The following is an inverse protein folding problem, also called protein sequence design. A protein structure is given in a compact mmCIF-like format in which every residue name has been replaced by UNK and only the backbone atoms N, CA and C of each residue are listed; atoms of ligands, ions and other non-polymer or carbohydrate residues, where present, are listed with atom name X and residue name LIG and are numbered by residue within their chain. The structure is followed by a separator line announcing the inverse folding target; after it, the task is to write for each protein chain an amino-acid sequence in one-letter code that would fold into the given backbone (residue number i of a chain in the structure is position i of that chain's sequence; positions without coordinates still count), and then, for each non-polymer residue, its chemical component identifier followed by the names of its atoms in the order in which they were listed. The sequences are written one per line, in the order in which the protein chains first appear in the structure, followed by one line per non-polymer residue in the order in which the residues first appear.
data_IF_237781491041
#
_entry.id   IF_237781491041
#
_cell.length_a   1.000
_cell.length_b   1.000
_cell.length_c   1.000
_cell.angle_alpha   90.00
_cell.angle_beta   90.00
_cell.angle_gamma   90.00
#
_symmetry.space_group_name_H-M   'P 1'
#
loop_
_entity.id
_entity.type
_entity.pdbx_description
1 polymer ?
#
# COMPACT_ATOMS: atom_id res chain seq x y z
N UNK A 1 22.67 26.51 -12.35
CA UNK A 1 22.00 25.06 -13.06
C UNK A 1 22.08 24.18 -11.85
N UNK A 2 20.25 23.78 -10.83
CA UNK A 2 20.46 22.78 -10.39
C UNK A 2 20.60 21.56 -11.12
N UNK A 3 21.23 20.26 -11.42
CA UNK A 3 21.09 19.39 -11.86
C UNK A 3 19.16 18.50 -11.54
N UNK A 4 18.83 18.48 -12.70
CA UNK A 4 17.40 17.40 -12.18
C UNK A 4 17.86 16.43 -11.51
N UNK A 5 17.53 15.68 -10.35
CA UNK A 5 17.02 14.72 -9.72
C UNK A 5 17.55 13.83 -10.75
N UNK A 6 18.62 12.97 -10.76
CA UNK A 6 18.65 11.40 -12.07
C UNK A 6 17.55 10.81 -10.96
N UNK A 7 16.42 10.72 -11.39
CA UNK A 7 16.11 9.29 -10.79
C UNK A 7 16.36 7.97 -11.00
N UNK A 8 16.57 6.98 -10.61
CA UNK A 8 16.46 5.79 -11.11
C UNK A 8 15.00 5.14 -11.61
N UNK A 9 15.16 4.46 -12.66
CA UNK A 9 14.33 4.44 -13.57
C UNK A 9 14.45 3.05 -14.47
N UNK A 10 13.30 2.33 -14.53
CA UNK A 10 12.99 0.74 -15.61
C UNK A 10 13.61 -0.13 -14.94
N UNK A 11 13.53 -0.13 -13.69
CA UNK A 11 13.65 -1.26 -13.39
C UNK A 11 12.63 -2.46 -13.21
N UNK A 12 13.14 -3.73 -13.54
CA UNK A 12 12.27 -4.71 -13.04
C UNK A 12 12.82 -5.88 -12.35
N UNK A 13 11.89 -5.93 -11.49
CA UNK A 13 11.60 -7.55 -10.44
C UNK A 13 10.61 -8.35 -11.10
N UNK A 14 11.17 -9.70 -11.62
CA UNK A 14 9.93 -10.62 -12.38
C UNK A 14 10.28 -11.74 -12.00
N UNK A 15 9.21 -12.40 -11.79
CA UNK A 15 8.83 -13.67 -11.70
C UNK A 15 9.66 -14.02 -10.47
N UNK A 16 9.93 -13.54 -9.31
CA UNK A 16 10.98 -13.58 -7.95
C UNK A 16 10.24 -14.36 -6.54
N UNK A 17 11.16 -15.37 -6.18
CA UNK A 17 10.17 -15.37 -4.54
C UNK A 17 11.44 -14.57 -3.76
N UNK A 18 11.18 -13.75 -2.95
CA UNK A 18 11.54 -12.78 -1.80
C UNK A 18 10.47 -13.33 -0.22
N UNK A 19 11.55 -13.36 0.00
CA UNK A 19 11.33 -13.91 1.58
C UNK A 19 12.46 -13.98 2.78
N UNK A 20 11.92 -14.29 3.89
CA UNK A 20 12.74 -14.55 4.88
C UNK A 20 13.63 -13.00 5.57
N UNK A 21 12.81 -12.35 4.62
CA UNK A 21 13.49 -10.55 5.42
C UNK A 21 13.38 -9.91 6.63
N UNK A 22 14.24 -9.01 7.16
CA UNK A 22 13.81 -8.48 8.16
C UNK A 22 14.70 -8.98 9.37
N UNK A 23 15.24 -10.06 9.56
CA UNK A 23 15.82 -10.99 10.73
C UNK A 23 16.59 -9.90 11.52
N UNK A 24 17.44 -8.80 10.94
CA UNK A 24 18.12 -7.94 12.00
C UNK A 24 17.57 -7.32 12.23
N UNK A 25 17.03 -6.36 11.17
CA UNK A 25 15.57 -5.37 11.25
C UNK A 25 14.73 -5.30 10.64
N UNK A 26 13.54 -5.28 11.56
CA UNK A 26 12.44 -5.87 11.49
C UNK A 26 11.77 -4.73 10.63
N UNK A 27 12.15 -3.96 10.44
CA UNK A 27 11.41 -2.54 9.61
C UNK A 27 11.67 -2.75 8.09
N UNK A 28 12.53 -3.82 7.99
CA UNK A 28 12.81 -4.56 6.29
C UNK A 28 11.89 -4.60 5.50
N UNK A 29 11.69 -4.19 4.74
CA UNK A 29 10.21 -4.70 3.77
C UNK A 29 11.29 -5.55 2.18
N UNK A 30 10.07 -6.10 2.05
CA UNK A 30 10.35 -6.99 1.01
C UNK A 30 11.13 -6.55 -0.35
N UNK A 31 10.25 -5.63 -1.09
CA UNK A 31 10.58 -4.71 -1.98
C UNK A 31 10.24 -3.01 -1.91
N UNK A 32 11.32 -2.26 -2.05
CA UNK A 32 11.40 -0.85 -1.86
C UNK A 32 11.86 0.07 -3.08
N UNK A 33 10.84 1.10 -3.74
CA UNK A 33 10.64 1.22 -5.08
C UNK A 33 10.60 2.85 -4.35
N UNK A 34 11.39 3.01 -3.72
CA UNK A 34 11.99 4.75 -3.75
C UNK A 34 12.54 5.27 -4.16
N UNK A 35 11.60 6.62 -4.83
CA UNK A 35 12.33 7.65 -5.34
C UNK A 35 12.96 6.69 -7.40
N UNK A 36 12.25 6.16 -7.20
CA UNK A 36 12.36 5.58 -8.83
C UNK A 36 11.00 5.30 -9.11
N UNK A 37 11.04 5.82 -11.14
CA UNK A 37 9.82 5.76 -11.83
C UNK A 37 10.34 4.66 -12.75
N UNK A 38 8.24 4.39 -13.47
CA UNK A 38 8.79 3.70 -14.40
C UNK A 38 9.17 2.46 -14.25
N UNK A 39 9.26 1.68 -13.25
CA UNK A 39 9.69 0.50 -12.23
C UNK A 39 8.83 -0.50 -12.38
N UNK A 40 8.83 -1.87 -12.04
CA UNK A 40 7.62 -2.88 -12.00
C UNK A 40 7.96 -4.32 -11.46
N UNK A 41 7.03 -4.70 -10.48
CA UNK A 41 7.30 -5.56 -9.64
C UNK A 41 6.60 -6.52 -10.11
N UNK A 42 6.90 -8.02 -10.50
CA UNK A 42 5.87 -8.17 -11.59
C UNK A 42 5.98 -9.89 -11.08
N UNK A 43 4.57 -10.49 -10.67
CA UNK A 43 4.93 -12.23 -11.07
C UNK A 43 5.73 -12.47 -9.60
N UNK A 44 5.87 -11.51 -8.74
CA UNK A 44 6.73 -11.96 -7.61
C UNK A 44 5.54 -13.09 -6.27
N UNK A 45 6.55 -13.95 -5.70
CA UNK A 45 5.89 -14.21 -4.21
C UNK A 45 7.07 -13.50 -3.23
N UNK A 46 6.22 -12.78 -2.36
CA UNK A 46 6.94 -12.11 -1.40
C UNK A 46 6.17 -12.18 0.08
N UNK A 47 6.97 -12.81 1.03
CA UNK A 47 6.11 -13.55 2.38
C UNK A 47 7.44 -13.65 2.86
N UNK A 48 6.64 -13.60 3.93
CA UNK A 48 7.58 -14.00 5.26
C UNK A 48 8.62 -12.34 6.10
N UNK A 49 7.63 -11.14 6.06
CA UNK A 49 8.75 -10.26 6.25
C UNK A 49 8.04 -9.41 7.89
N UNK A 50 8.55 -8.67 8.63
CA UNK A 50 7.81 -8.35 10.00
C UNK A 50 7.50 -7.35 9.28
N UNK A 51 7.77 -6.67 8.34
CA UNK A 51 6.99 -5.33 7.64
C UNK A 51 6.69 -5.87 6.46
N UNK A 52 6.46 -4.57 5.61
CA UNK A 52 5.55 -4.36 4.74
C UNK A 52 6.23 -4.93 3.32
N UNK A 53 5.46 -5.80 2.66
CA UNK A 53 5.52 -6.77 1.72
C UNK A 53 6.31 -5.37 0.42
N UNK A 54 5.46 -4.58 -0.19
CA UNK A 54 6.08 -3.79 -1.36
C UNK A 54 6.03 -2.35 -0.85
N UNK A 55 6.78 -1.41 -0.84
CA UNK A 55 6.59 0.20 -0.65
C UNK A 55 7.37 0.87 -1.72
N UNK A 56 6.90 1.84 -1.61
CA UNK A 56 6.92 2.68 -3.08
C UNK A 56 6.79 4.35 -2.27
N UNK A 57 7.90 4.91 -3.18
CA UNK A 57 7.34 6.31 -2.67
C UNK A 57 8.71 7.19 -1.74
N UNK A 58 8.14 7.24 -0.50
CA UNK A 58 8.82 7.99 0.30
C UNK A 58 9.21 9.54 -0.01
N UNK A 59 8.30 10.65 -0.18
CA UNK A 59 8.18 11.81 -0.11
C UNK A 59 7.34 11.76 0.75
N UNK A 60 7.38 12.75 1.73
CA UNK A 60 6.25 12.63 2.82
C UNK A 60 5.17 14.46 2.56
N UNK A 61 4.24 14.02 2.16
CA UNK A 61 3.02 14.92 2.28
C UNK A 61 2.83 14.88 0.63
N UNK A 62 2.29 16.29 -0.22
CA UNK A 62 2.21 16.63 -1.23
C UNK A 62 3.30 17.44 -2.13
N UNK A 63 4.36 16.83 -1.78
CA UNK A 63 5.97 17.68 -2.64
C UNK A 63 5.37 16.74 -3.23
N UNK A 64 6.01 17.37 -4.87
CA UNK A 64 7.17 16.83 -5.92
C UNK A 64 7.40 15.82 -5.78
N UNK A 65 7.12 14.10 -6.25
CA UNK A 65 8.33 13.60 -6.02
C UNK A 65 8.71 12.80 -7.35
N UNK A 66 9.61 12.13 -7.81
CA UNK A 66 10.34 11.49 -8.70
C UNK A 66 9.70 10.04 -9.00
N UNK A 67 9.13 9.02 -7.58
CA UNK A 67 8.44 8.25 -7.74
C UNK A 67 6.75 8.09 -8.43
N UNK A 68 7.09 7.64 -9.80
CA UNK A 68 5.83 8.14 -10.75
C UNK A 68 5.79 6.53 -11.68
N UNK A 69 4.80 6.35 -11.76
CA UNK A 69 4.38 5.51 -13.43
C UNK A 69 5.35 3.87 -13.15
N UNK A 70 4.95 3.44 -11.65
CA UNK A 70 5.90 2.51 -10.87
C UNK A 70 4.44 1.34 -11.36
N UNK A 71 4.88 -0.06 -11.73
CA UNK A 71 3.57 -0.98 -11.66
C UNK A 71 4.05 -2.19 -10.63
N UNK A 72 3.15 -2.59 -9.91
CA UNK A 72 3.17 -3.74 -8.95
C UNK A 72 1.83 -4.49 -9.49
N UNK A 73 1.97 -5.39 -10.13
CA UNK A 73 0.88 -6.62 -10.64
C UNK A 73 1.26 -8.20 -10.68
N UNK A 74 0.82 -8.77 -10.31
CA UNK A 74 0.29 -10.02 -10.25
C UNK A 74 1.34 -10.68 -9.46
N UNK A 75 1.42 -10.34 -8.61
CA UNK A 75 2.31 -10.78 -7.10
C UNK A 75 0.97 -11.62 -6.22
N UNK A 76 2.08 -12.75 -5.62
CA UNK A 76 1.60 -12.64 -4.33
C UNK A 76 2.05 -12.15 -3.16
N UNK A 77 1.31 -11.64 -2.26
CA UNK A 77 1.99 -10.82 -1.27
C UNK A 77 1.29 -11.45 0.01
N UNK A 78 2.07 -12.12 1.26
CA UNK A 78 1.21 -12.59 2.46
C UNK A 78 2.48 -13.18 3.79
N UNK A 79 1.90 -13.58 4.79
CA UNK A 79 2.42 -13.83 5.62
C UNK A 79 3.96 -12.59 6.52
N UNK A 80 2.82 -11.38 6.19
CA UNK A 80 3.43 -10.04 6.97
C UNK A 80 3.03 -9.62 8.17
N UNK A 81 4.31 -8.94 8.86
CA UNK A 81 4.10 -8.33 10.46
C UNK A 81 4.30 -9.27 11.56
N UNK A 82 3.82 -10.51 11.38
CA UNK A 82 3.76 -11.77 12.13
C UNK A 82 3.37 -10.68 13.89
N UNK A 83 2.50 -10.16 14.05
CA UNK A 83 2.54 -9.56 15.16
C UNK A 83 3.66 -8.63 15.79
N UNK A 84 4.46 -8.36 15.00
CA UNK A 84 6.06 -7.60 15.86
C UNK A 84 5.55 -6.13 14.99
N UNK A 85 5.56 -5.47 13.73
CA UNK A 85 5.79 -4.34 13.73
C UNK A 85 3.82 -3.67 13.01
N UNK A 86 4.10 -2.64 13.46
CA UNK A 86 2.85 -1.84 12.99
C UNK A 86 2.82 -0.92 12.00
N UNK A 87 1.83 0.24 11.41
CA UNK A 87 1.86 0.77 10.37
C UNK A 87 2.42 0.58 9.17
N UNK A 88 1.75 -0.44 9.01
CA UNK A 88 2.23 -1.27 7.79
C UNK A 88 1.18 -1.76 6.60
N UNK A 89 1.91 -2.49 5.24
CA UNK A 89 0.83 -2.66 4.61
C UNK A 89 1.17 -3.87 3.46
N UNK A 90 0.74 -4.71 2.97
CA UNK A 90 0.93 -5.49 1.79
C UNK A 90 1.83 -4.87 0.63
N UNK A 91 0.73 -3.84 0.03
CA UNK A 91 1.71 -2.88 -0.73
C UNK A 91 1.19 -1.79 -0.27
N UNK A 92 2.34 -0.62 0.17
CA UNK A 92 2.11 0.49 0.62
C UNK A 92 2.91 1.37 0.13
N UNK A 93 2.38 2.84 0.06
CA UNK A 93 2.86 4.27 -0.90
C UNK A 93 2.78 5.90 0.70
N UNK A 94 3.52 6.15 -0.22
CA UNK A 94 3.65 7.18 0.86
C UNK A 94 4.39 8.81 -0.24
N UNK A 95 3.61 9.39 0.00
CA UNK A 95 3.52 10.51 -1.14
C UNK A 95 3.12 10.32 -2.56
N UNK A 96 3.67 11.31 -3.21
CA UNK A 96 2.64 11.50 -4.66
C UNK A 96 3.27 10.44 -5.43
N UNK A 97 2.64 10.03 -6.41
CA UNK A 97 2.91 8.76 -7.59
C UNK A 97 2.33 8.72 -8.54
N UNK A 98 2.35 10.17 -9.18
CA UNK A 98 1.03 9.65 -10.55
C UNK A 98 1.25 8.25 -11.44
N UNK A 99 0.12 8.01 -11.83
CA UNK A 99 0.77 7.18 -12.69
C UNK A 99 1.12 5.67 -11.91
N UNK A 100 1.27 5.10 -10.72
CA UNK A 100 1.94 4.29 -10.19
C UNK A 100 0.34 3.42 -10.10
N UNK A 101 0.49 2.43 -10.50
CA UNK A 101 -0.38 1.31 -10.44
C UNK A 101 -0.42 0.28 -9.50
N UNK A 102 -1.13 -0.50 -8.90
CA UNK A 102 -1.16 -1.61 -8.30
C UNK A 102 -2.56 -2.28 -8.18
N UNK A 103 -2.03 -3.64 -9.37
CA UNK A 103 -3.30 -4.68 -9.77
C UNK A 103 -3.05 -6.21 -10.01
N UNK A 104 -4.10 -6.69 -10.36
CA UNK A 104 -4.14 -8.27 -10.25
C UNK A 104 -3.16 -8.61 -9.36
N UNK A 105 -3.16 -8.02 -8.06
CA UNK A 105 -2.21 -8.60 -6.51
C UNK A 105 -3.22 -9.91 -6.05
N UNK A 106 -2.87 -10.29 -5.45
CA UNK A 106 -3.39 -11.38 -4.29
C UNK A 106 -2.53 -10.80 -2.84
N UNK A 107 -3.50 -10.51 -1.82
CA UNK A 107 -2.39 -10.01 -0.78
C UNK A 107 -3.36 -10.41 0.48
N UNK A 108 -2.64 -10.86 1.05
CA UNK A 108 -3.42 -11.74 2.51
C UNK A 108 -2.20 -11.95 3.67
N UNK A 109 -2.87 -12.23 4.89
CA UNK A 109 -2.42 -12.78 6.22
C UNK A 109 -1.32 -11.08 6.30
N UNK A 110 -1.75 -10.29 6.94
CA UNK A 110 -1.13 -9.27 6.94
C UNK A 110 -1.50 -8.70 8.37
N UNK A 111 -0.38 -8.78 9.58
CA UNK A 111 -0.74 -9.00 10.86
C UNK A 111 -0.13 -8.13 11.51
N UNK A 112 -0.41 -6.90 11.92
CA UNK A 112 0.30 -6.07 12.80
C UNK A 112 0.38 -6.24 14.54
N UNK A 113 1.39 -5.73 15.16
CA UNK A 113 1.19 -5.85 16.82
C UNK A 113 0.25 -4.98 17.29
N UNK A 114 -0.55 -4.09 17.23
CA UNK A 114 -1.29 -2.79 16.99
C UNK A 114 -2.38 -2.15 16.52
N UNK A 115 -1.53 -1.56 15.62
CA UNK A 115 -2.54 -0.88 14.56
C UNK A 115 -1.76 -1.24 13.66
N UNK A 116 -2.35 -0.83 12.15
CA UNK A 116 -2.24 -1.10 10.61
C UNK A 116 -2.30 -2.35 10.67
N UNK A 117 -1.60 -2.92 9.62
CA UNK A 117 -1.51 -4.34 9.05
C UNK A 117 -2.81 -4.33 8.23
N UNK A 118 -2.90 -3.37 7.00
CA UNK A 118 -3.43 -3.18 6.18
C UNK A 118 -3.81 -3.72 4.72
N UNK A 119 -4.09 -4.20 3.46
CA UNK A 119 -3.54 -4.82 2.81
C UNK A 119 -2.96 -4.10 1.53
N UNK A 120 -3.74 -2.95 0.98
CA UNK A 120 -3.30 -1.55 0.38
C UNK A 120 -3.24 -0.50 1.29
N UNK A 121 -2.18 0.04 1.46
CA UNK A 121 -2.19 1.25 2.26
C UNK A 121 -1.45 2.54 1.70
N UNK A 122 -2.15 3.92 1.49
CA UNK A 122 -2.04 4.92 1.04
C UNK A 122 -1.95 5.74 2.28
N UNK A 123 -0.35 5.87 2.27
CA UNK A 123 -0.26 7.02 3.31
C UNK A 123 0.11 8.49 3.11
N UNK A 124 0.82 9.22 4.11
CA UNK A 124 1.10 10.74 4.03
C UNK A 124 0.74 11.19 2.32
N UNK A 125 0.51 11.80 1.98
CA UNK A 125 0.35 12.73 0.80
C UNK A 125 0.34 11.89 -0.57
N UNK A 126 -0.14 10.26 -0.50
CA UNK A 126 -0.20 9.40 -1.50
C UNK A 126 -1.51 10.15 -2.15
N UNK A 127 -0.82 10.66 -3.62
CA UNK A 127 -1.77 11.00 -5.43
C UNK A 127 -1.58 10.82 -6.07
N UNK A 128 -2.40 10.46 -7.61
CA UNK A 128 -2.68 9.78 -8.41
C UNK A 128 -2.47 8.33 -8.47
N UNK A 129 -2.21 7.70 -7.79
CA UNK A 129 -2.52 6.10 -7.68
C UNK A 129 -3.81 5.74 -7.90
N UNK A 130 -3.31 4.30 -8.71
CA UNK A 130 -4.50 3.45 -8.96
C UNK A 130 -4.37 1.88 -8.72
N UNK A 131 -5.28 1.51 -7.58
CA UNK A 131 -4.85 0.13 -7.09
C UNK A 131 -6.39 -0.53 -7.26
N UNK A 132 -6.48 -1.74 -8.43
CA UNK A 132 -7.41 -2.45 -8.92
C UNK A 132 -7.38 -3.62 -8.73
N UNK A 133 -8.41 -4.38 -9.32
CA UNK A 133 -8.50 -6.12 -9.33
C UNK A 133 -7.40 -7.28 -8.78
N UNK A 134 -7.28 -5.85 -7.21
CA UNK A 134 -6.64 -7.35 -6.16
C UNK A 134 -7.66 -7.70 -5.31
N UNK A 135 -7.12 -9.36 -4.77
CA UNK A 135 -7.89 -9.35 -4.05
C UNK A 135 -7.28 -9.73 -2.66
N UNK A 136 -7.78 -9.10 -1.58
CA UNK A 136 -7.34 -8.89 -0.27
C UNK A 136 -7.95 -9.71 0.56
N UNK A 137 -7.13 -10.44 1.93
CA UNK A 137 -8.52 -10.98 2.70
C UNK A 137 -7.32 -11.03 4.55
N UNK A 138 -7.87 -10.98 5.07
CA UNK A 138 -6.94 -11.41 6.52
C UNK A 138 -5.90 -10.70 6.65
N UNK A 139 -6.86 -9.57 6.94
CA UNK A 139 -6.07 -8.41 7.62
C UNK A 139 -5.95 -7.90 8.86
N UNK A 140 -4.84 -7.58 10.07
CA UNK A 140 -5.26 -7.41 11.16
C UNK A 140 -6.20 -6.11 11.05
N UNK A 141 -6.00 -4.86 10.37
CA UNK A 141 -6.85 -3.40 10.65
C UNK A 141 -7.71 -3.75 9.30
N UNK A 142 -7.36 -2.92 8.00
CA UNK A 142 -8.84 -3.14 6.95
C UNK A 142 -7.69 -3.61 5.65
N UNK A 143 -9.08 -3.81 4.94
CA UNK A 143 -8.67 -4.35 3.59
C UNK A 143 -7.91 -2.98 2.47
N UNK A 144 -7.89 -1.76 2.89
CA UNK A 144 -7.34 -0.79 2.39
C UNK A 144 -7.84 0.27 3.79
N UNK A 145 -6.57 1.38 3.37
CA UNK A 145 -6.35 2.32 4.70
C UNK A 145 -6.01 3.53 3.21
N UNK A 146 -6.38 4.58 3.57
CA UNK A 146 -5.74 5.84 3.15
C UNK A 146 -5.77 6.65 4.62
N UNK A 147 -4.64 7.25 5.10
CA UNK A 147 -4.37 8.56 5.86
C UNK A 147 -4.46 9.36 5.40
N UNK A 148 -3.82 10.06 4.57
CA UNK A 148 -4.49 11.65 3.74
C UNK A 148 -3.77 11.16 2.36
N UNK A 149 -4.77 11.83 1.33
CA UNK A 149 -4.17 11.72 -0.05
C UNK A 149 -5.32 12.35 -1.10
N UNK A 150 -4.91 12.45 -2.38
CA UNK A 150 -5.75 13.15 -3.39
C UNK A 150 -5.63 12.25 -4.60
N UNK A 151 -6.94 12.20 -5.25
CA UNK A 151 -6.63 11.42 -6.41
C UNK A 151 -7.11 10.37 -6.77
N UNK A 152 -6.56 9.09 -5.48
CA UNK A 152 -6.42 7.74 -5.34
C UNK A 152 -7.55 7.35 -5.94
N UNK A 153 -7.57 5.89 -6.93
CA UNK A 153 -8.84 5.44 -7.42
C UNK A 153 -9.02 3.71 -7.12
N UNK A 154 -9.18 3.46 -6.00
CA UNK A 154 -9.61 2.19 -5.24
C UNK A 154 -10.72 1.66 -6.51
N UNK A 155 -10.80 0.47 -7.13
CA UNK A 155 -11.65 0.10 -8.00
C UNK A 155 -11.61 -1.49 -7.89
N UNK A 156 -12.87 -1.80 -8.52
CA UNK A 156 -12.51 -3.20 -9.00
C UNK A 156 -12.14 -4.55 -8.10
N UNK A 157 -11.37 -4.11 -6.52
CA UNK A 157 -11.24 -5.20 -5.57
C UNK A 157 -11.93 -5.90 -5.57
N UNK A 158 -11.23 -6.98 -4.52
CA UNK A 158 -12.03 -7.48 -3.31
C UNK A 158 -11.11 -7.36 -2.16
N UNK A 159 -11.90 -7.08 -0.86
CA UNK A 159 -11.72 -6.75 0.42
C UNK A 159 -11.95 -7.87 1.26
N UNK A 160 -11.51 -9.25 1.70
CA UNK A 160 -12.61 -9.88 2.87
C UNK A 160 -11.67 -10.10 4.17
N UNK A 161 -12.91 -10.53 4.94
CA UNK A 161 -12.60 -10.94 6.13
C UNK A 161 -11.04 -10.41 7.00
N UNK A 162 -11.41 -8.94 7.45
CA UNK A 162 -10.60 -7.84 7.96
C UNK A 162 -10.81 -8.21 9.29
N UNK A 163 -10.04 -8.02 10.53
CA UNK A 163 -10.58 -8.11 11.83
C UNK A 163 -11.06 -7.08 12.42
N UNK A 164 -10.26 -6.04 12.14
CA UNK A 164 -10.32 -4.78 12.72
C UNK A 164 -10.95 -3.29 12.48
N UNK A 165 -11.91 -2.22 12.69
CA UNK A 165 -11.67 -0.72 12.76
C UNK A 165 -12.51 -0.63 11.10
N UNK A 166 -12.91 -1.77 10.53
CA UNK A 166 -13.52 -1.71 9.66
C UNK A 166 -12.46 -1.87 8.09
N UNK A 167 -13.07 -2.40 7.18
CA UNK A 167 -12.42 -3.17 5.97
C UNK A 167 -11.82 -1.57 4.59
N UNK A 168 -12.78 -0.36 4.94
CA UNK A 168 -12.07 0.72 4.41
C UNK A 168 -12.10 1.76 5.64
N UNK A 169 -10.55 2.37 5.54
CA UNK A 169 -10.30 3.75 6.24
C UNK A 169 -9.78 5.16 5.53
N UNK A 170 -10.16 6.03 6.24
CA UNK A 170 -10.00 7.61 5.50
C UNK A 170 -9.58 8.15 6.98
N UNK A 171 -8.21 8.69 7.27
CA UNK A 171 -8.10 9.09 8.42
C UNK A 171 -8.36 10.67 8.69
N UNK A 172 -8.51 10.99 7.11
CA UNK A 172 -7.92 12.89 7.30
C UNK A 172 -8.70 13.19 5.98
N UNK A 173 -9.76 14.25 6.33
CA UNK A 173 -10.25 15.02 5.01
C UNK A 173 -9.80 16.06 4.39
N UNK A 174 -8.47 17.10 5.37
CA UNK A 174 -8.14 17.63 4.36
C UNK A 174 -6.92 18.34 5.21
N UNK A 175 -5.30 18.30 4.54
CA UNK A 175 -4.33 18.44 4.98
C UNK A 175 -3.47 19.81 4.55
N UNK A 176 -3.40 20.30 4.72
CA UNK A 176 -2.18 21.78 4.00
C UNK A 176 -3.39 22.32 3.10
N UNK A 177 -4.67 22.32 3.47
CA UNK A 177 -5.60 23.49 2.63
C UNK A 177 -5.80 22.36 1.21
N UNK A 178 -5.48 21.38 1.31
CA UNK A 178 -6.11 20.42 0.09
C UNK A 178 -6.89 19.09 0.68
N UNK A 179 -7.94 19.32 -0.29
CA UNK A 179 -9.12 18.38 0.28
C UNK A 179 -8.59 16.69 -0.21
N UNK A 180 -8.49 15.98 0.90
CA UNK A 180 -8.32 14.28 0.64
C UNK A 180 -9.42 14.05 -0.33
N UNK A 181 -9.15 13.30 -1.16
CA UNK A 181 -10.11 12.53 -2.02
C UNK A 181 -10.18 11.07 -1.73
N UNK A 182 -10.74 10.19 -2.66
CA UNK A 182 -10.44 8.44 -2.91
C UNK A 182 -11.90 8.48 -3.79
N UNK A 183 -11.73 7.87 -4.37
CA UNK A 183 -12.20 7.49 -5.71
C UNK A 183 -12.42 5.53 -5.63
N UNK A 184 -13.60 5.18 -4.32
CA UNK A 184 -13.94 4.09 -3.98
C UNK A 184 -15.11 2.97 -4.56
N UNK A 185 -14.61 2.88 -5.82
CA UNK A 185 -16.13 2.75 -6.72
C UNK A 185 -15.82 0.91 -7.34
N UNK A 186 -16.91 0.30 -7.15
CA UNK A 186 -17.09 -1.27 -7.49
C UNK A 186 -16.33 -2.50 -7.00
N UNK A 187 -15.80 -1.98 -5.56
CA UNK A 187 -15.16 -2.57 -5.09
C UNK A 187 -15.98 -3.78 -3.89
N UNK A 188 -15.91 -5.15 -3.70
CA UNK A 188 -16.62 -5.94 -3.08
C UNK A 188 -15.88 -6.20 -1.59
N UNK A 189 -16.94 -5.80 -0.62
CA UNK A 189 -16.34 -5.69 0.70
C UNK A 189 -17.34 -6.47 1.57
N UNK A 190 -16.42 -7.94 1.88
CA UNK A 190 -17.17 -8.34 2.87
C UNK A 190 -16.65 -8.30 4.33
N UNK A 191 -17.29 -8.44 5.07
CA UNK A 191 -17.06 -8.08 6.55
C UNK A 191 -17.76 -9.43 7.17
N UNK A 192 -16.95 -9.99 8.20
CA UNK A 192 -16.93 -10.81 9.21
C UNK A 192 -18.13 -10.29 10.36
N UNK A 193 -17.10 -9.26 11.40
CA UNK A 193 -17.74 -8.24 12.60
C UNK A 193 -17.09 -6.88 11.89
N UNK A 194 -17.76 -6.07 12.45
CA UNK A 194 -17.63 -4.54 12.41
C UNK A 194 -18.59 -3.65 11.52
N UNK A 195 -18.26 -2.22 11.62
CA UNK A 195 -18.08 -1.81 10.23
C UNK A 195 -17.59 -1.76 9.00
N UNK A 196 -18.44 -1.64 8.00
CA UNK A 196 -17.61 -1.71 7.21
C UNK A 196 -16.87 -0.61 6.45
N UNK A 197 -16.82 0.96 6.84
CA UNK A 197 -16.07 1.67 7.32
C UNK A 197 -15.44 2.06 8.47
N UNK A 198 -14.66 2.22 8.48
CA UNK A 198 -14.16 2.49 10.10
C UNK A 198 -14.35 4.47 10.32
N UNK A 199 -14.05 4.27 11.24
CA UNK A 199 -14.27 5.87 11.94
C UNK A 199 -12.49 6.12 12.27
N UNK A 200 -12.36 7.32 11.45
CA UNK A 200 -10.53 8.28 11.59
C UNK A 200 -10.90 8.08 13.38
N UNK A 201 -9.93 8.34 14.30
CA UNK A 201 -9.77 8.84 15.22
C UNK A 201 -9.90 10.18 14.98
N UNK A 202 -11.06 10.78 16.32
CA UNK A 202 -12.13 12.07 16.40
C UNK A 202 -10.75 13.11 16.70
#
# INVERSE_FOLDING_TARGET
RRLAPRATAFNLIDNCTIRQGGRFNPEGTGVALTHVSDSKVLHCEIHDFFYTGVSVGWTWGFRGSVAQRNEIAFNRIYDLGKGIMSDMGGVYTLGTSFGTTVHDNVVHDVHSYSYGGWALYTDEGSEGIVMERNLCWNTTDGGFHQHYGAGCIIRNNIFAWNRMLGAVRMARQVVQDIPCTLHFVNNIVLVREGPLVGRGPR
#
